data_IF_183628551885
#
_entry.id   IF_183628551885
#
_cell.length_a   1.000
_cell.length_b   1.000
_cell.length_c   1.000
_cell.angle_alpha   90.00
_cell.angle_beta   90.00
_cell.angle_gamma   90.00
#
_symmetry.space_group_name_H-M   'P 1'
#
loop_
_entity.id
_entity.type
_entity.pdbx_description
1 polymer ?
#
# COMPACT_ATOMS: atom_id res chain seq x y z
N UNK A 1 -33.68 14.75 -37.79
CA UNK A 1 -32.63 14.23 -36.72
C UNK A 1 -31.08 14.61 -37.39
N UNK A 2 -30.51 15.40 -36.29
CA UNK A 2 -29.05 16.08 -36.65
C UNK A 2 -28.22 15.00 -35.47
N UNK A 3 -27.96 13.93 -35.20
CA UNK A 3 -27.00 13.16 -34.48
C UNK A 3 -25.51 14.06 -34.12
N UNK A 4 -24.91 15.23 -35.26
CA UNK A 4 -23.79 16.11 -34.92
C UNK A 4 -23.48 17.14 -33.93
N UNK A 5 -24.82 17.84 -33.67
CA UNK A 5 -25.02 18.98 -32.84
C UNK A 5 -24.60 18.33 -30.59
N UNK A 6 -25.42 17.01 -30.90
CA UNK A 6 -24.75 16.57 -29.28
C UNK A 6 -23.37 15.95 -29.01
N UNK A 7 -22.60 15.41 -30.02
CA UNK A 7 -21.45 15.25 -29.62
C UNK A 7 -19.99 16.37 -29.78
N UNK A 8 -20.60 17.32 -30.39
CA UNK A 8 -19.74 18.64 -30.23
C UNK A 8 -20.39 19.11 -28.50
N UNK A 9 -21.30 19.31 -28.01
CA UNK A 9 -21.99 19.57 -26.77
C UNK A 9 -21.08 18.73 -25.74
N UNK A 10 -21.17 17.33 -26.16
CA UNK A 10 -21.08 16.31 -25.00
C UNK A 10 -19.19 16.93 -24.63
N UNK A 11 -18.49 17.23 -26.18
CA UNK A 11 -16.89 17.24 -26.05
C UNK A 11 -16.30 18.27 -25.31
N UNK A 12 -17.64 19.51 -25.41
CA UNK A 12 -17.15 20.72 -24.68
C UNK A 12 -17.20 20.61 -23.01
N UNK A 13 -18.73 19.95 -22.62
CA UNK A 13 -18.80 19.43 -21.71
C UNK A 13 -17.87 18.70 -21.00
N UNK A 14 -17.32 17.97 -21.26
CA UNK A 14 -16.27 16.73 -20.91
C UNK A 14 -14.84 17.69 -20.73
N UNK A 15 -14.65 18.78 -21.52
CA UNK A 15 -13.59 19.67 -21.79
C UNK A 15 -14.07 20.59 -20.54
N UNK A 16 -14.86 20.85 -20.26
CA UNK A 16 -15.01 21.81 -18.89
C UNK A 16 -14.95 21.03 -18.04
N UNK A 17 -15.38 19.64 -17.77
CA UNK A 17 -15.53 19.01 -16.69
C UNK A 17 -13.98 18.05 -16.27
N UNK A 18 -12.97 18.08 -17.88
CA UNK A 18 -12.39 18.04 -17.63
C UNK A 18 -10.64 18.76 -16.94
N UNK A 19 -11.21 20.18 -16.71
CA UNK A 19 -10.37 21.22 -16.52
C UNK A 19 -10.51 21.51 -14.80
N UNK A 20 -11.53 21.13 -14.58
CA UNK A 20 -12.36 20.86 -12.95
C UNK A 20 -11.63 19.35 -12.10
N UNK A 21 -11.99 18.49 -12.63
CA UNK A 21 -12.13 17.30 -11.88
C UNK A 21 -11.43 16.21 -12.35
N UNK A 22 -10.01 16.69 -13.21
CA UNK A 22 -9.39 16.12 -14.29
C UNK A 22 -8.28 15.42 -13.78
N UNK A 23 -8.00 14.70 -12.64
CA UNK A 23 -6.97 13.78 -12.12
C UNK A 23 -7.88 12.98 -11.24
N UNK A 24 -9.31 13.34 -10.78
CA UNK A 24 -10.05 12.28 -10.34
C UNK A 24 -10.83 11.34 -11.09
N UNK A 25 -10.82 12.19 -12.07
CA UNK A 25 -11.94 11.17 -12.88
C UNK A 25 -11.17 10.29 -13.91
N UNK A 26 -9.72 10.70 -14.40
CA UNK A 26 -8.77 9.97 -14.90
C UNK A 26 -7.95 8.79 -14.09
N UNK A 27 -7.89 9.07 -12.91
CA UNK A 27 -7.76 7.71 -11.56
C UNK A 27 -9.23 6.84 -11.69
N UNK A 28 -10.38 7.19 -11.70
CA UNK A 28 -11.30 6.54 -11.64
C UNK A 28 -11.64 5.83 -12.93
N UNK A 29 -11.13 6.68 -14.13
CA UNK A 29 -11.26 5.62 -15.68
C UNK A 29 -10.20 4.12 -15.55
N UNK A 30 -9.00 5.14 -15.21
CA UNK A 30 -7.82 4.26 -15.05
C UNK A 30 -7.89 2.82 -13.98
N UNK A 31 -8.59 3.12 -13.47
CA UNK A 31 -9.09 1.61 -12.54
C UNK A 31 -10.01 0.85 -12.85
N UNK A 32 -11.02 1.62 -13.92
CA UNK A 32 -12.10 0.93 -14.38
C UNK A 32 -11.78 0.34 -15.27
N UNK A 33 -10.62 0.86 -16.08
CA UNK A 33 -9.90 0.26 -17.62
C UNK A 33 -9.23 -0.18 -17.39
N UNK A 34 -8.52 -0.69 -16.31
CA UNK A 34 -7.42 -1.64 -15.78
C UNK A 34 -7.88 -3.01 -15.43
N UNK A 35 -9.81 -3.02 -14.37
CA UNK A 35 -10.24 -4.04 -14.30
C UNK A 35 -10.52 -4.58 -15.63
N UNK A 36 -10.89 -3.98 -16.59
CA UNK A 36 -12.24 -4.65 -17.84
C UNK A 36 -10.52 -4.50 -18.32
N UNK A 37 -9.95 -4.12 -19.01
CA UNK A 37 -8.47 -4.66 -19.57
C UNK A 37 -7.57 -5.97 -19.56
N UNK A 38 -7.67 -6.22 -17.63
CA UNK A 38 -6.92 -7.04 -16.94
C UNK A 38 -8.11 -8.61 -16.79
N UNK A 39 -9.28 -8.47 -17.22
CA UNK A 39 -10.43 -9.20 -16.97
C UNK A 39 -10.35 -10.42 -18.67
N UNK A 40 -10.45 -9.27 -19.61
CA UNK A 40 -9.89 -9.51 -21.07
C UNK A 40 -8.66 -10.25 -21.39
N UNK A 41 -7.70 -9.81 -20.89
CA UNK A 41 -5.78 -10.22 -21.15
C UNK A 41 -5.52 -11.31 -20.12
N UNK A 42 -6.38 -12.42 -20.15
CA UNK A 42 -5.46 -12.96 -18.94
C UNK A 42 -4.42 -14.20 -19.74
N UNK A 43 -4.05 -13.82 -20.93
CA UNK A 43 -2.95 -14.79 -21.33
C UNK A 43 -2.11 -13.96 -22.18
N UNK A 44 -1.66 -12.08 -21.62
CA UNK A 44 -0.65 -11.65 -22.04
C UNK A 44 0.08 -11.06 -20.81
N UNK A 45 1.60 -11.72 -20.46
CA UNK A 45 2.05 -11.22 -19.73
C UNK A 45 2.77 -9.71 -19.44
N UNK A 46 2.78 -9.42 -20.97
CA UNK A 46 3.70 -8.03 -21.07
C UNK A 46 2.53 -6.90 -20.54
N UNK A 47 1.93 -6.99 -20.17
CA UNK A 47 1.06 -6.00 -19.76
C UNK A 47 1.15 -5.24 -18.28
N UNK A 48 1.99 -6.23 -17.37
CA UNK A 48 2.34 -6.46 -16.25
C UNK A 48 3.91 -5.00 -15.93
N UNK A 49 4.67 -4.76 -17.17
CA UNK A 49 5.79 -3.81 -16.83
C UNK A 49 5.36 -2.24 -16.48
N UNK A 50 4.31 -1.71 -16.83
CA UNK A 50 4.07 -0.91 -16.70
C UNK A 50 3.98 -0.40 -14.82
N UNK A 51 3.21 -1.34 -14.28
CA UNK A 51 3.07 -1.15 -13.49
C UNK A 51 4.04 -1.38 -12.07
N UNK A 52 5.04 -2.40 -12.73
CA UNK A 52 6.72 -2.77 -11.89
C UNK A 52 7.29 -2.01 -12.05
N UNK A 53 7.57 -1.00 -13.01
CA UNK A 53 7.90 0.46 -13.28
C UNK A 53 7.61 1.21 -11.77
N UNK A 54 6.20 1.62 -11.60
CA UNK A 54 5.82 2.17 -11.05
C UNK A 54 6.06 2.32 -9.72
N UNK A 55 5.86 1.05 -9.24
CA UNK A 55 6.19 0.31 -7.95
C UNK A 55 7.53 0.86 -7.24
N UNK A 56 8.68 0.68 -8.52
CA UNK A 56 9.82 0.53 -8.38
C UNK A 56 9.88 2.52 -7.96
N UNK A 57 9.70 2.94 -8.64
CA UNK A 57 9.91 4.53 -8.68
C UNK A 57 9.34 5.25 -7.51
N UNK A 58 7.85 4.35 -6.40
CA UNK A 58 7.31 4.68 -4.95
C UNK A 58 8.08 4.02 -4.42
N UNK A 59 8.78 2.97 -4.32
CA UNK A 59 9.98 2.47 -3.20
C UNK A 59 10.83 3.67 -2.91
N UNK A 60 11.63 3.80 -4.39
CA UNK A 60 13.10 4.59 -4.16
C UNK A 60 12.33 6.22 -3.58
N UNK A 61 11.40 6.66 -3.44
CA UNK A 61 10.93 7.75 -3.30
C UNK A 61 10.25 7.92 -1.52
N UNK A 62 9.78 6.56 -1.26
CA UNK A 62 8.97 6.39 0.23
C UNK A 62 9.86 6.38 1.34
N UNK A 63 11.15 6.00 1.26
CA UNK A 63 12.56 5.96 1.76
C UNK A 63 12.51 7.21 2.57
N UNK A 64 13.02 8.00 1.54
CA UNK A 64 13.76 9.29 2.21
C UNK A 64 13.11 10.79 2.51
N UNK A 65 11.12 10.31 1.87
CA UNK A 65 10.00 11.09 2.25
C UNK A 65 9.42 10.94 3.67
N UNK A 66 9.42 9.59 4.35
CA UNK A 66 9.10 9.08 5.27
C UNK A 66 9.99 9.36 6.58
N UNK A 67 11.52 9.72 6.27
CA UNK A 67 12.31 10.08 7.36
C UNK A 67 12.49 11.67 7.37
N UNK A 68 12.09 12.50 6.31
CA UNK A 68 12.70 13.81 6.52
C UNK A 68 11.34 14.26 6.72
N UNK A 69 10.15 13.56 6.69
CA UNK A 69 8.55 14.16 7.26
C UNK A 69 8.65 14.10 8.52
N UNK A 70 8.97 13.04 9.55
CA UNK A 70 9.22 12.88 10.54
C UNK A 70 9.83 13.14 11.53
N UNK A 71 11.02 13.52 10.71
CA UNK A 71 11.95 14.27 11.40
C UNK A 71 11.55 15.64 11.63
N UNK A 72 10.87 16.43 10.50
CA UNK A 72 10.12 17.63 10.50
C UNK A 72 9.05 17.62 11.49
N UNK A 73 8.90 16.67 11.36
CA UNK A 73 7.26 16.64 12.00
C UNK A 73 7.53 16.46 13.53
N UNK A 74 8.36 15.93 14.03
CA UNK A 74 8.91 15.75 15.45
C UNK A 74 9.48 16.83 15.88
N UNK A 75 10.36 17.85 14.92
CA UNK A 75 11.51 18.80 15.45
C UNK A 75 10.63 19.92 15.60
N UNK A 76 9.13 20.27 15.19
CA UNK A 76 8.62 21.33 15.66
C UNK A 76 7.31 20.98 16.71
N UNK A 77 7.58 19.55 17.55
CA UNK A 77 6.59 19.38 18.74
C UNK A 77 7.24 19.15 20.00
N UNK A 78 6.84 19.42 21.08
CA UNK A 78 7.64 19.37 22.28
C UNK A 78 7.48 18.10 22.55
N UNK A 79 8.53 17.54 23.15
CA UNK A 79 8.35 15.81 23.54
C UNK A 79 7.33 15.31 24.70
N UNK A 80 6.76 16.46 25.53
CA UNK A 80 5.67 15.84 26.13
C UNK A 80 3.88 15.89 25.56
N UNK A 81 4.28 16.82 24.26
CA UNK A 81 3.12 16.48 23.45
C UNK A 81 2.98 15.63 22.22
N UNK A 82 4.65 15.79 21.74
CA UNK A 82 4.89 14.10 20.94
C UNK A 82 4.02 12.82 21.39
N UNK A 83 4.93 12.70 23.26
CA UNK A 83 4.66 11.58 23.68
C UNK A 83 2.87 11.15 23.58
N UNK A 84 2.03 12.19 24.36
CA UNK A 84 0.90 11.98 24.40
C UNK A 84 -0.06 11.92 22.92
N UNK A 85 0.65 12.65 22.17
CA UNK A 85 -0.19 12.15 20.64
C UNK A 85 0.09 10.81 20.18
N UNK A 86 1.54 10.52 20.61
CA UNK A 86 2.07 9.12 20.08
C UNK A 86 0.98 8.06 20.82
N UNK A 87 0.33 8.11 22.18
CA UNK A 87 -0.21 7.55 22.96
C UNK A 87 -1.13 6.95 22.25
N UNK A 88 -2.30 8.38 22.18
CA UNK A 88 -3.57 8.74 21.68
C UNK A 88 -3.39 7.43 20.14
N UNK A 89 -2.56 7.67 19.46
CA UNK A 89 -2.80 7.28 17.98
C UNK A 89 -2.24 5.62 18.61
N UNK A 90 -1.43 5.22 19.18
CA UNK A 90 -0.97 4.00 19.18
C UNK A 90 -2.54 2.90 19.96
N UNK A 91 -3.09 3.55 21.13
CA UNK A 91 -4.50 2.90 21.43
C UNK A 91 -5.22 3.26 20.52
N UNK A 92 -5.47 4.16 19.66
CA UNK A 92 -6.74 4.36 18.74
C UNK A 92 -6.05 3.09 17.41
N UNK A 93 -4.66 2.76 16.99
CA UNK A 93 -4.60 1.76 16.00
C UNK A 93 -4.95 0.47 16.76
N UNK A 94 -4.31 0.41 18.13
CA UNK A 94 -5.01 -0.79 18.68
C UNK A 94 -6.52 -1.38 18.73
N UNK A 95 -7.27 -0.38 18.99
CA UNK A 95 -8.76 -0.79 18.96
C UNK A 95 -9.18 -1.29 17.91
N UNK A 96 -8.92 -0.23 16.57
CA UNK A 96 -9.05 -0.61 15.02
C UNK A 96 -8.75 -1.33 14.66
N UNK A 97 -7.53 -2.44 14.71
CA UNK A 97 -7.33 -3.63 14.09
C UNK A 97 -7.94 -4.84 15.52
N UNK A 98 -8.05 -4.24 16.44
CA UNK A 98 -8.90 -5.41 17.19
C UNK A 98 -10.13 -5.55 16.47
N UNK A 99 -11.34 -4.48 16.33
CA UNK A 99 -12.60 -4.33 15.96
C UNK A 99 -12.51 -4.89 14.33
N UNK A 100 -11.59 -4.81 13.43
CA UNK A 100 -11.21 -5.32 11.94
C UNK A 100 -10.70 -6.81 12.23
N UNK A 101 -10.10 -7.21 12.96
CA UNK A 101 -10.02 -8.48 13.51
C UNK A 101 -11.07 -9.53 13.69
N UNK A 102 -12.06 -9.03 14.67
CA UNK A 102 -12.93 -9.51 15.35
C UNK A 102 -14.05 -9.25 13.79
N UNK A 103 -14.48 -8.44 13.36
CA UNK A 103 -15.03 -8.48 11.89
C UNK A 103 -14.75 -9.56 10.56
N UNK A 104 -13.22 -9.87 10.55
CA UNK A 104 -12.86 -10.78 10.02
C UNK A 104 -12.79 -12.08 10.12
N UNK A 105 -13.07 -12.24 11.61
CA UNK A 105 -13.21 -13.28 11.95
C UNK A 105 -14.62 -13.56 12.04
N UNK A 106 -15.58 -12.95 12.09
CA UNK A 106 -16.85 -13.71 11.83
C UNK A 106 -16.78 -13.50 10.80
N UNK A 107 -16.68 -12.80 9.83
CA UNK A 107 -16.78 -13.14 8.33
C UNK A 107 -16.53 -14.22 7.48
N UNK A 108 -15.15 -14.71 7.69
CA UNK A 108 -14.70 -15.89 7.04
C UNK A 108 -15.24 -17.09 8.13
N UNK A 109 -15.56 -16.98 9.39
CA UNK A 109 -16.80 -18.35 10.25
C UNK A 109 -17.76 -18.08 9.32
N UNK A 110 -18.71 -17.34 8.96
CA UNK A 110 -20.07 -17.16 8.26
C UNK A 110 -19.95 -17.75 6.64
N UNK A 111 -18.73 -16.97 5.76
CA UNK A 111 -18.74 -17.44 4.64
C UNK A 111 -17.65 -18.88 4.47
N UNK A 112 -17.39 -19.05 5.43
CA UNK A 112 -16.54 -20.41 5.22
C UNK A 112 -15.63 -20.68 4.27
N UNK A 113 -15.31 -19.21 3.21
CA UNK A 113 -14.19 -19.60 2.12
C UNK A 113 -13.10 -20.94 2.45
N UNK A 114 -13.34 -22.14 1.70
CA UNK A 114 -11.94 -23.32 2.34
C UNK A 114 -13.03 -24.30 1.98
N UNK A 115 -14.02 -24.57 2.12
CA UNK A 115 -14.57 -25.79 1.58
C UNK A 115 -14.50 -26.36 0.01
N UNK A 116 -13.63 -25.22 -1.10
CA UNK A 116 -13.44 -25.54 -2.02
C UNK A 116 -11.92 -25.63 -2.46
N UNK A 117 -11.82 -25.58 -1.39
CA UNK A 117 -9.57 -25.60 -1.49
C UNK A 117 -8.98 -26.43 -1.11
N UNK A 118 -9.81 -27.68 -0.69
CA UNK A 118 -9.03 -28.71 -0.21
C UNK A 118 -8.38 -29.45 -1.11
N UNK A 119 -7.40 -28.92 -2.65
CA UNK A 119 -6.21 -29.64 -2.85
C UNK A 119 -5.13 -29.03 -2.66
N UNK A 120 -4.24 -29.37 -2.76
CA UNK A 120 -2.92 -28.80 -2.54
C UNK A 120 -2.56 -28.99 -1.03
N UNK A 121 -2.26 -30.18 -0.16
CA UNK A 121 -1.46 -30.53 0.86
C UNK A 121 0.18 -29.57 0.93
N UNK A 122 -0.11 -28.28 1.23
CA UNK A 122 0.95 -27.21 1.15
C UNK A 122 2.08 -27.70 2.39
N UNK A 123 2.50 -28.58 2.16
CA UNK A 123 3.95 -29.07 3.45
C UNK A 123 5.16 -28.31 3.56
N UNK A 124 5.03 -27.38 3.08
CA UNK A 124 6.04 -25.69 3.47
C UNK A 124 6.71 -26.18 4.92
N UNK A 125 8.01 -26.21 5.25
CA UNK A 125 8.26 -26.68 6.39
C UNK A 125 7.60 -25.95 7.35
N UNK A 126 7.06 -26.40 8.41
CA UNK A 126 7.02 -25.29 9.77
C UNK A 126 8.37 -25.68 10.50
N UNK A 127 8.81 -25.00 9.86
CA UNK A 127 9.91 -23.88 10.82
C UNK A 127 9.14 -23.40 11.86
N UNK A 128 8.49 -24.13 13.14
CA UNK A 128 7.96 -23.74 14.47
C UNK A 128 8.53 -22.66 14.90
N UNK A 129 8.98 -21.51 14.47
CA UNK A 129 9.19 -20.43 14.86
C UNK A 129 8.56 -19.95 15.93
N UNK A 130 9.11 -20.11 16.79
CA UNK A 130 8.50 -19.75 18.49
C UNK A 130 7.68 -17.85 17.69
N UNK A 131 6.73 -17.77 18.61
CA UNK A 131 6.34 -16.41 18.73
C UNK A 131 7.23 -15.09 19.33
N UNK A 132 8.27 -15.94 20.22
CA UNK A 132 9.32 -15.11 20.87
C UNK A 132 10.56 -15.02 20.20
N UNK A 133 10.65 -16.38 18.90
CA UNK A 133 11.83 -15.91 17.89
C UNK A 133 11.51 -14.77 17.08
N UNK A 134 10.10 -14.47 16.44
CA UNK A 134 9.57 -13.49 15.97
C UNK A 134 10.12 -11.59 16.67
N UNK A 135 9.80 -12.03 17.55
CA UNK A 135 9.43 -10.86 18.38
C UNK A 135 10.94 -10.55 18.48
N UNK A 136 11.92 -11.30 19.18
CA UNK A 136 13.46 -11.76 19.34
C UNK A 136 14.29 -10.86 17.82
N UNK A 137 13.63 -11.19 16.80
CA UNK A 137 14.07 -10.64 15.46
C UNK A 137 13.46 -9.24 15.01
N UNK A 138 12.44 -8.88 15.60
CA UNK A 138 11.74 -7.63 15.35
C UNK A 138 12.47 -6.91 16.61
N UNK A 139 13.06 -7.08 17.71
CA UNK A 139 14.04 -6.30 18.82
C UNK A 139 15.30 -6.57 18.03
N UNK A 140 16.15 -7.45 17.46
CA UNK A 140 17.01 -7.45 16.94
C UNK A 140 17.17 -6.73 15.56
N UNK A 141 16.49 -6.31 14.40
CA UNK A 141 16.27 -5.69 13.22
C UNK A 141 15.90 -3.94 13.72
N UNK A 142 15.27 -3.57 15.30
CA UNK A 142 15.21 -2.79 15.55
C UNK A 142 16.40 -1.86 15.29
N UNK A 143 16.86 -0.50 14.88
CA UNK A 143 18.34 -0.24 14.82
C UNK A 143 18.61 0.62 16.07
N UNK A 144 18.66 -0.05 16.82
CA UNK A 144 19.76 -0.25 18.16
C UNK A 144 21.64 -0.05 17.58
N UNK A 145 22.07 -0.43 16.46
CA UNK A 145 23.01 -0.11 15.86
C UNK A 145 23.13 1.20 15.11
N UNK A 146 23.76 2.17 15.62
CA UNK A 146 23.86 3.50 15.24
C UNK A 146 24.84 2.73 13.33
N UNK A 147 23.77 3.76 12.29
CA UNK A 147 24.28 3.73 11.51
C UNK A 147 25.88 4.30 10.69
N UNK A 148 26.81 3.88 11.57
CA UNK A 148 28.23 4.23 11.77
C UNK A 148 29.08 3.40 10.87
N UNK A 149 28.66 2.18 10.43
CA UNK A 149 29.06 0.76 10.36
C UNK A 149 28.68 0.24 8.85
N UNK A 150 28.18 0.58 7.86
CA UNK A 150 28.15 0.39 6.94
C UNK A 150 28.67 2.01 5.85
N UNK A 151 30.02 1.58 5.30
CA UNK A 151 30.45 2.75 4.74
C UNK A 151 30.08 1.77 3.24
N UNK A 152 29.25 2.25 2.93
CA UNK A 152 29.73 2.49 1.44
C UNK A 152 31.02 3.06 0.88
N UNK A 153 31.74 2.26 0.41
CA UNK A 153 32.46 3.03 -0.65
C UNK A 153 32.57 1.89 -2.15
N UNK A 154 32.23 2.11 -3.10
CA UNK A 154 32.78 2.66 -4.08
C UNK A 154 34.04 3.25 -3.44
N UNK A 155 34.93 2.74 -3.84
CA UNK A 155 36.65 3.03 -3.56
C UNK A 155 37.18 1.42 -2.92
N UNK A 156 37.97 1.03 -3.10
CA UNK A 156 39.16 0.66 -4.67
C UNK A 156 39.99 -0.66 -4.19
N UNK A 157 40.20 -1.29 -5.03
CA UNK A 157 41.55 -2.67 -4.69
C UNK A 157 40.74 -3.64 -5.54
#
# INVERSE_FOLDING_TARGET
MRPHLICSAIWNWIRAFWRKNGLLTLSMLSVVTGCLLGFLLREKQYFSFPGELLMRMLKMLILPLITSSLMSGLATMDSKACGKMGLITLTYYLWTTFMAVTVGIVLVINIHPGAAAQKEEYTVGKVVLSSADALLDLIRYSPSFPVSLAPWPFHCG
#
